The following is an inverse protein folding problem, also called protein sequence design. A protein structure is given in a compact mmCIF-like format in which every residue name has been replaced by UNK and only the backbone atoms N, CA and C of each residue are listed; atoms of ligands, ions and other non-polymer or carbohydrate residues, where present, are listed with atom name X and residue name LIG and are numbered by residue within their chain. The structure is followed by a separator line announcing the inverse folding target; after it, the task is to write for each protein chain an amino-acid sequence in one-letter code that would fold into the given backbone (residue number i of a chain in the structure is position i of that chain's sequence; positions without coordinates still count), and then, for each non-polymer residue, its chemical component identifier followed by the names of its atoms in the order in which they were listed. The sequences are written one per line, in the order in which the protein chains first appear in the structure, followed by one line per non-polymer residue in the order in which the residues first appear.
data_IF_499987293851
#
_entry.id   IF_499987293851
#
_cell.length_a   1.000
_cell.length_b   1.000
_cell.length_c   1.000
_cell.angle_alpha   90.00
_cell.angle_beta   90.00
_cell.angle_gamma   90.00
#
_symmetry.space_group_name_H-M   'P 1'
#
loop_
_entity.id
_entity.type
_entity.pdbx_description
1 polymer ?
#
# COMPACT_ATOMS: atom_id res chain seq x y z
N UNK A 1 -2.70 -18.22 11.79
CA UNK A 1 -3.54 -17.74 10.14
C UNK A 1 -2.79 -15.97 10.42
N UNK A 2 -2.17 -15.77 9.61
CA UNK A 2 -2.04 -14.15 10.00
C UNK A 2 -2.89 -13.55 9.25
N UNK A 3 -3.81 -12.57 10.07
CA UNK A 3 -5.02 -12.45 9.65
C UNK A 3 -4.69 -10.92 8.76
N UNK A 4 -5.36 -11.53 7.39
CA UNK A 4 -5.78 -10.74 6.15
C UNK A 4 -6.29 -9.48 6.88
N UNK A 5 -6.33 -8.59 8.14
CA UNK A 5 -7.42 -8.09 8.36
C UNK A 5 -6.90 -6.81 8.02
N UNK A 6 -7.70 -5.91 6.98
CA UNK A 6 -7.46 -5.05 6.18
C UNK A 6 -7.88 -3.61 7.52
N UNK A 7 -6.88 -2.37 7.81
CA UNK A 7 -7.18 -1.34 8.48
C UNK A 7 -7.14 -0.55 7.56
N UNK A 8 -8.81 0.37 7.99
CA UNK A 8 -9.13 1.69 7.18
C UNK A 8 -7.90 2.73 7.77
N UNK A 9 -7.04 3.52 6.81
CA UNK A 9 -6.11 3.98 7.26
C UNK A 9 -6.42 5.60 6.13
N UNK A 10 -6.57 6.69 6.79
CA UNK A 10 -6.75 8.11 6.22
C UNK A 10 -5.02 8.58 5.86
N UNK A 11 -4.99 9.44 4.10
CA UNK A 11 -3.54 9.57 4.36
C UNK A 11 -3.48 10.40 3.67
N UNK A 12 -2.71 11.56 3.55
CA UNK A 12 -2.46 12.87 2.90
C UNK A 12 -1.90 12.50 1.04
N UNK A 13 -2.11 12.89 0.33
CA UNK A 13 -1.91 12.70 -1.30
C UNK A 13 -1.57 13.93 -1.67
N UNK A 14 -0.67 14.53 -2.90
CA UNK A 14 -0.58 15.45 -3.45
C UNK A 14 -2.15 15.65 -4.03
N UNK A 15 -2.50 16.81 -4.96
CA UNK A 15 -3.27 17.05 -6.01
C UNK A 15 -3.52 16.21 -7.21
N UNK A 16 -2.10 16.33 -7.89
CA UNK A 16 -1.36 15.92 -8.59
C UNK A 16 -1.59 14.10 -8.91
N UNK A 17 -1.01 13.24 -7.85
CA UNK A 17 -0.94 12.15 -7.30
C UNK A 17 -2.73 11.82 -7.15
N UNK A 18 -3.53 12.21 -6.59
CA UNK A 18 -5.05 12.13 -7.02
C UNK A 18 -5.55 12.21 -8.22
N UNK A 19 -5.43 12.90 -9.01
CA UNK A 19 -5.33 13.30 -10.67
C UNK A 19 -4.85 11.97 -11.20
N UNK A 20 -3.59 11.88 -10.77
CA UNK A 20 -2.59 10.50 -11.47
C UNK A 20 -3.54 8.96 -11.23
N UNK A 21 -3.57 8.61 -9.76
CA UNK A 21 -4.48 7.32 -9.51
C UNK A 21 -5.93 7.24 -9.91
N UNK A 22 -6.66 8.37 -10.19
CA UNK A 22 -8.12 8.84 -10.40
C UNK A 22 -8.30 8.11 -11.97
N UNK A 23 -7.23 8.88 -13.21
CA UNK A 23 -6.90 8.43 -14.72
C UNK A 23 -6.07 6.67 -14.50
N UNK A 24 -5.21 6.49 -13.99
CA UNK A 24 -4.97 5.45 -14.12
C UNK A 24 -6.19 4.27 -13.43
N UNK A 25 -7.01 4.45 -12.09
CA UNK A 25 -7.90 3.28 -11.88
C UNK A 25 -9.42 3.40 -12.86
N UNK A 26 -9.51 4.41 -13.45
CA UNK A 26 -10.34 4.33 -14.64
C UNK A 26 -9.54 3.44 -15.54
N UNK A 27 -8.78 3.74 -16.09
CA UNK A 27 -8.07 3.16 -17.03
C UNK A 27 -8.14 1.64 -17.33
N UNK A 28 -7.98 1.21 -16.06
CA UNK A 28 -7.68 -0.25 -15.53
C UNK A 28 -8.66 -0.83 -15.22
N UNK A 29 -9.56 -0.32 -14.13
CA UNK A 29 -10.32 -0.80 -13.91
C UNK A 29 -10.12 -1.00 -12.03
N UNK A 30 -9.21 -1.04 -12.16
CA UNK A 30 -8.23 -1.32 -10.60
C UNK A 30 -8.40 0.03 -9.65
N UNK A 31 -8.97 -0.91 -8.62
CA UNK A 31 -9.26 0.42 -7.60
C UNK A 31 -7.93 1.87 -7.09
N UNK A 32 -8.06 2.85 -6.98
CA UNK A 32 -7.13 3.37 -6.30
C UNK A 32 -6.57 2.82 -5.26
N UNK A 33 -7.42 2.55 -3.74
CA UNK A 33 -7.00 1.81 -2.91
C UNK A 33 -5.90 0.54 -3.08
N UNK A 34 -5.98 -0.02 -4.22
CA UNK A 34 -5.13 -1.15 -4.49
C UNK A 34 -3.61 -0.64 -5.12
N UNK A 35 -3.84 0.44 -5.95
CA UNK A 35 -2.53 1.21 -6.15
C UNK A 35 -1.76 1.64 -4.87
N UNK A 36 -2.48 2.35 -4.07
CA UNK A 36 -1.73 2.87 -3.12
C UNK A 36 -1.25 1.64 -2.02
N UNK A 37 -1.80 0.70 -2.03
CA UNK A 37 -1.36 -0.48 -1.14
C UNK A 37 -0.20 -1.17 -2.00
N UNK A 38 -0.28 -1.29 -3.15
CA UNK A 38 1.44 -2.04 -4.17
C UNK A 38 2.40 -1.06 -4.12
N UNK A 39 1.96 0.21 -4.21
CA UNK A 39 2.83 1.41 -3.76
C UNK A 39 3.69 1.12 -2.73
N UNK A 40 2.79 1.03 -1.28
CA UNK A 40 2.58 0.53 0.07
C UNK A 40 3.56 -0.39 -0.06
N UNK A 41 3.72 -1.63 -0.35
CA UNK A 41 4.69 -2.62 -0.61
C UNK A 41 5.66 -2.53 -1.27
N UNK A 42 5.80 -2.24 -3.00
CA UNK A 42 7.30 -2.08 -3.26
C UNK A 42 7.91 -0.90 -2.46
N UNK A 43 7.69 0.14 -1.52
CA UNK A 43 8.40 0.69 -0.39
C UNK A 43 9.35 -0.03 0.63
N UNK A 44 8.29 -0.90 1.07
CA UNK A 44 8.08 -1.88 2.57
C UNK A 44 9.37 -2.51 1.88
N UNK A 45 9.64 -3.49 0.26
CA UNK A 45 10.21 -4.26 0.11
C UNK A 45 11.71 -3.54 -0.16
N UNK A 46 11.24 -2.55 -0.65
CA UNK A 46 12.32 -1.56 -0.92
C UNK A 46 13.63 -1.29 0.42
N UNK A 47 13.00 -1.18 1.12
CA UNK A 47 13.63 -0.87 2.77
C UNK A 47 13.49 -2.02 3.36
N UNK A 48 13.33 -2.86 3.15
CA UNK A 48 13.56 -4.62 3.81
C UNK A 48 14.55 -4.78 4.65
N UNK A 49 15.52 -4.02 4.69
CA UNK A 49 16.95 -4.21 5.26
C UNK A 49 16.87 -2.93 6.56
N UNK A 50 16.04 -1.96 6.11
CA UNK A 50 16.05 -1.40 7.50
C UNK A 50 15.44 -1.72 8.33
N UNK A 51 14.23 -2.58 7.34
CA UNK A 51 13.13 -2.76 8.81
C UNK A 51 13.58 -3.78 9.94
N UNK A 52 13.94 -3.87 11.12
CA UNK A 52 14.09 -5.07 12.16
C UNK A 52 14.38 -6.71 11.55
N UNK A 53 14.80 -7.33 11.07
CA UNK A 53 14.96 -8.52 10.89
C UNK A 53 14.29 -9.56 11.93
N UNK A 54 13.92 -8.93 13.31
CA UNK A 54 13.24 -9.13 14.39
C UNK A 54 11.89 -9.05 14.51
N UNK A 55 11.36 -9.65 13.43
CA UNK A 55 10.25 -10.45 14.18
C UNK A 55 9.51 -11.03 12.58
N UNK A 56 9.52 -12.66 12.94
CA UNK A 56 8.77 -13.83 12.59
C UNK A 56 7.44 -13.81 12.98
N UNK A 57 6.48 -12.29 13.36
CA UNK A 57 5.37 -11.71 13.09
C UNK A 57 4.51 -12.59 12.52
N UNK A 58 4.19 -13.72 12.59
CA UNK A 58 2.84 -14.13 12.20
C UNK A 58 1.75 -13.14 12.68
N UNK A 59 1.48 -12.44 12.45
CA UNK A 59 0.20 -11.43 12.57
C UNK A 59 -1.24 -12.15 12.25
N UNK A 60 -1.73 -12.93 13.53
CA UNK A 60 -2.12 -13.59 13.52
C UNK A 60 -3.72 -13.29 13.23
#
# INVERSE_FOLDING_TARGET
MASTRKVATTIYITVEQDEKLKLLSQATGTSMAQYIREGIDHILELHKDRLPQQLGLSID
#
